data_IF_824966475423
#
_entry.id   IF_824966475423
#
_cell.length_a   1.000
_cell.length_b   1.000
_cell.length_c   1.000
_cell.angle_alpha   90.00
_cell.angle_beta   90.00
_cell.angle_gamma   90.00
#
_symmetry.space_group_name_H-M   'P 1'
#
loop_
_entity.id
_entity.type
_entity.pdbx_description
1 polymer ?
#
# COMPACT_ATOMS: atom_id res chain seq x y z
N UNK A 1 11.39 -2.76 -28.29
CA UNK A 1 11.32 -1.26 -27.68
C UNK A 1 12.27 -0.48 -27.14
N UNK A 2 12.14 0.79 -27.51
CA UNK A 2 13.27 1.45 -26.96
C UNK A 2 13.43 1.55 -25.87
N UNK A 3 14.79 1.87 -25.14
CA UNK A 3 15.01 1.55 -24.22
C UNK A 3 15.05 2.99 -23.23
N UNK A 4 14.86 2.57 -21.98
CA UNK A 4 14.47 3.50 -21.24
C UNK A 4 15.30 3.95 -19.78
N UNK A 5 15.51 4.92 -19.18
CA UNK A 5 16.03 4.98 -17.81
C UNK A 5 14.47 4.86 -16.67
N UNK A 6 14.79 3.59 -16.11
CA UNK A 6 13.63 3.69 -15.69
C UNK A 6 14.50 3.86 -13.67
N UNK A 7 13.89 4.37 -12.95
CA UNK A 7 13.70 4.39 -11.64
C UNK A 7 12.65 3.48 -10.89
N UNK A 8 13.25 2.44 -9.90
CA UNK A 8 12.27 1.56 -9.53
C UNK A 8 12.39 2.10 -7.98
N UNK A 9 11.17 2.84 -7.15
CA UNK A 9 11.11 3.01 -6.10
C UNK A 9 10.41 2.28 -4.78
N UNK A 10 11.21 1.79 -3.76
CA UNK A 10 10.55 0.72 -3.14
C UNK A 10 11.09 1.33 -1.23
N UNK A 11 11.03 0.00 -0.99
CA UNK A 11 11.02 0.53 1.23
C UNK A 11 12.36 0.30 0.88
N UNK A 12 13.29 0.78 1.74
CA UNK A 12 14.78 0.72 2.01
C UNK A 12 15.55 -0.58 2.24
N UNK A 13 14.69 -1.32 2.91
CA UNK A 13 15.01 -2.67 3.25
C UNK A 13 14.77 -3.69 2.35
N UNK A 14 13.93 -3.47 1.55
CA UNK A 14 13.49 -3.70 0.43
C UNK A 14 14.33 -4.07 -1.14
N UNK A 15 15.49 -2.56 -0.97
CA UNK A 15 16.08 -3.12 -2.11
C UNK A 15 16.99 -4.44 -2.53
N UNK A 16 16.73 -4.93 -3.50
CA UNK A 16 17.37 -6.58 -3.82
C UNK A 16 18.48 -6.31 -4.20
N UNK A 17 19.62 -7.03 -3.90
CA UNK A 17 20.79 -7.26 -4.15
C UNK A 17 21.03 -7.54 -5.85
N UNK A 18 22.31 -7.64 -6.42
CA UNK A 18 22.72 -7.52 -7.73
C UNK A 18 22.13 -9.10 -8.20
N UNK A 19 22.73 -10.05 -6.93
CA UNK A 19 22.85 -11.53 -7.38
C UNK A 19 22.21 -11.80 -5.88
N UNK A 20 21.55 -13.37 -5.91
CA UNK A 20 21.03 -13.91 -5.24
C UNK A 20 21.78 -15.01 -4.74
N UNK A 21 23.14 -14.93 -4.49
CA UNK A 21 23.94 -15.86 -3.90
C UNK A 21 24.24 -15.42 -2.78
N UNK A 22 24.14 -16.13 -1.71
CA UNK A 22 24.73 -16.25 0.16
C UNK A 22 23.21 -16.11 0.71
N UNK A 23 22.35 -15.60 -0.51
CA UNK A 23 20.93 -15.72 0.73
C UNK A 23 20.10 -17.16 0.89
N UNK A 24 19.43 -17.04 1.85
CA UNK A 24 18.38 -18.17 2.11
C UNK A 24 17.17 -17.50 1.73
N UNK A 25 16.57 -19.25 1.24
CA UNK A 25 14.89 -18.51 0.58
C UNK A 25 14.28 -17.82 1.41
N UNK A 26 14.37 -17.95 2.62
CA UNK A 26 13.48 -17.04 3.57
C UNK A 26 13.89 -15.58 3.61
N UNK A 27 15.11 -15.03 3.02
CA UNK A 27 15.82 -13.57 3.22
C UNK A 27 15.13 -13.42 1.21
N UNK A 28 15.02 -14.33 0.54
CA UNK A 28 14.73 -13.54 -0.75
C UNK A 28 13.06 -13.64 -0.95
N UNK A 29 12.65 -14.23 -0.20
CA UNK A 29 11.12 -14.37 -0.62
C UNK A 29 10.87 -12.34 -0.03
N UNK A 30 11.30 -12.00 1.40
CA UNK A 30 11.31 -10.65 1.77
C UNK A 30 11.16 -9.77 0.38
N UNK A 31 12.14 -9.61 -0.74
CA UNK A 31 12.62 -8.62 -1.75
C UNK A 31 12.33 -9.48 -2.68
N UNK A 32 11.69 -10.28 -2.88
CA UNK A 32 11.55 -10.79 -4.08
C UNK A 32 10.42 -10.50 -5.78
N UNK A 33 9.38 -9.51 -5.08
CA UNK A 33 8.19 -8.92 -5.59
C UNK A 33 9.87 -7.67 -6.68
N UNK A 34 10.14 -7.23 -5.72
CA UNK A 34 11.42 -5.88 -5.87
C UNK A 34 12.16 -6.37 -7.00
N UNK A 35 12.95 -8.00 -6.86
CA UNK A 35 14.03 -8.67 -7.56
C UNK A 35 13.31 -8.76 -8.42
N UNK A 36 12.31 -9.27 -8.74
CA UNK A 36 11.58 -9.82 -10.02
C UNK A 36 11.01 -8.65 -11.29
N UNK A 37 11.08 -7.93 -10.01
CA UNK A 37 10.41 -6.52 -11.21
C UNK A 37 11.96 -5.93 -11.62
N UNK A 38 12.84 -5.60 -10.72
CA UNK A 38 14.48 -4.79 -11.44
C UNK A 38 14.71 -6.21 -12.51
N UNK A 39 14.72 -7.35 -11.83
CA UNK A 39 15.72 -7.99 -12.96
C UNK A 39 14.77 -7.92 -14.58
N UNK A 40 13.68 -8.48 -14.44
CA UNK A 40 12.30 -8.41 -15.74
C UNK A 40 12.92 -6.99 -16.31
N UNK A 41 12.57 -5.86 -15.92
CA UNK A 41 12.89 -4.35 -16.61
C UNK A 41 14.61 -4.54 -16.93
N UNK A 42 15.44 -4.88 -16.25
CA UNK A 42 16.76 -5.20 -17.19
C UNK A 42 16.88 -6.42 -18.27
N UNK A 43 16.29 -7.26 -17.89
CA UNK A 43 16.04 -7.96 -19.45
C UNK A 43 15.72 -8.17 -20.18
N UNK A 44 14.55 -6.64 -20.26
CA UNK A 44 13.70 -5.79 -21.35
C UNK A 44 14.54 -5.15 -21.93
N UNK A 45 15.61 -5.06 -21.57
CA UNK A 45 16.51 -3.98 -22.14
C UNK A 45 16.84 -2.36 -21.96
N UNK A 46 16.29 -2.08 -20.47
CA UNK A 46 15.60 -0.74 -19.96
C UNK A 46 17.64 -1.11 -19.13
N UNK A 47 17.36 0.28 -19.01
CA UNK A 47 18.47 1.03 -17.99
C UNK A 47 18.00 1.06 -16.76
N UNK A 48 18.27 0.18 -15.32
CA UNK A 48 17.59 0.23 -14.25
C UNK A 48 17.92 0.81 -12.84
N UNK A 49 17.89 1.77 -12.59
CA UNK A 49 18.47 2.04 -10.69
C UNK A 49 17.15 1.98 -9.70
N UNK A 50 17.68 1.32 -8.66
CA UNK A 50 16.48 1.16 -7.31
C UNK A 50 17.11 2.74 -6.53
N UNK A 51 15.83 2.71 -5.38
CA UNK A 51 15.89 3.70 -4.56
C UNK A 51 15.48 3.28 -3.68
N UNK A 52 15.80 2.69 -2.77
CA UNK A 52 15.02 2.40 -1.07
C UNK A 52 14.75 3.61 -0.58
N UNK A 53 12.96 4.14 -0.06
CA UNK A 53 12.79 4.94 0.35
C UNK A 53 13.03 5.03 1.71
N UNK A 54 13.29 5.40 2.79
CA UNK A 54 13.69 5.48 4.14
C UNK A 54 12.74 7.34 4.81
N UNK A 55 13.50 7.91 5.49
CA UNK A 55 12.98 9.04 6.19
C UNK A 55 12.79 10.24 5.20
N UNK A 56 13.41 10.30 4.47
CA UNK A 56 13.11 11.44 3.43
C UNK A 56 13.58 11.12 2.09
N UNK A 57 13.72 12.96 1.13
CA UNK A 57 13.13 12.08 -0.46
C UNK A 57 14.14 12.66 -1.05
N UNK A 58 15.47 13.47 -0.20
CA UNK A 58 16.75 13.88 -0.74
C UNK A 58 17.39 12.86 -1.71
N UNK A 59 17.87 11.75 -1.55
CA UNK A 59 18.21 10.74 -2.77
C UNK A 59 17.62 10.84 -3.80
N UNK A 60 15.93 11.08 -3.91
CA UNK A 60 15.32 10.85 -4.64
C UNK A 60 15.60 12.08 -5.54
N UNK A 61 15.61 13.28 -4.92
CA UNK A 61 15.70 14.58 -5.58
C UNK A 61 16.67 14.61 -6.11
N UNK A 62 18.06 13.83 -5.87
CA UNK A 62 19.22 14.23 -6.43
C UNK A 62 19.69 13.44 -7.68
N UNK A 63 19.10 11.83 -7.54
CA UNK A 63 18.64 11.23 -9.09
C UNK A 63 17.58 11.46 -9.77
N UNK A 64 16.79 11.99 -9.85
CA UNK A 64 15.75 12.79 -10.50
C UNK A 64 16.23 13.59 -11.16
N UNK A 65 17.46 14.80 -11.01
CA UNK A 65 17.94 15.76 -11.40
C UNK A 65 19.34 15.03 -12.15
N UNK A 66 20.17 14.29 -11.51
CA UNK A 66 21.21 13.82 -11.87
C UNK A 66 21.03 12.91 -13.56
N UNK A 67 20.24 12.29 -12.75
CA UNK A 67 20.00 11.02 -14.03
C UNK A 67 18.92 11.01 -14.59
N UNK A 68 18.13 11.68 -14.22
CA UNK A 68 16.78 12.11 -15.78
C UNK A 68 16.30 11.09 -15.89
N UNK A 69 15.39 10.14 -15.02
CA UNK A 69 14.95 9.15 -15.67
C UNK A 69 13.50 9.61 -16.59
N UNK A 70 13.04 8.54 -16.60
CA UNK A 70 11.69 8.92 -18.49
C UNK A 70 10.36 8.30 -17.49
N UNK A 71 10.46 7.34 -16.31
CA UNK A 71 9.49 7.04 -15.34
C UNK A 71 9.94 6.39 -14.13
N UNK A 72 9.54 6.55 -12.92
CA UNK A 72 9.13 5.99 -12.35
C UNK A 72 8.36 4.33 -11.98
N UNK A 73 9.11 3.22 -11.68
CA UNK A 73 8.28 2.14 -11.42
C UNK A 73 8.73 2.34 -9.95
N UNK A 74 7.48 2.72 -9.27
CA UNK A 74 6.71 2.83 -8.00
C UNK A 74 6.36 1.74 -6.74
N UNK A 75 7.16 0.57 -6.08
CA UNK A 75 6.74 0.00 -5.49
C UNK A 75 6.64 0.43 -4.12
N UNK A 76 6.65 1.48 -3.55
CA UNK A 76 6.38 1.87 -2.45
C UNK A 76 5.33 1.49 -2.22
N UNK A 77 5.18 1.32 -0.28
CA UNK A 77 3.55 0.58 0.07
C UNK A 77 3.55 1.83 1.04
N UNK A 78 4.44 2.19 1.62
CA UNK A 78 4.84 3.29 2.88
C UNK A 78 5.38 4.48 2.63
N UNK A 79 5.84 5.51 3.28
CA UNK A 79 6.79 6.37 3.95
C UNK A 79 6.90 6.99 4.97
N UNK A 80 7.94 6.70 5.84
CA UNK A 80 8.27 6.91 7.42
C UNK A 80 7.67 5.96 7.93
N UNK A 81 7.51 4.93 7.45
CA UNK A 81 6.84 3.72 8.73
C UNK A 81 5.28 3.53 8.56
N UNK A 82 4.68 4.77 7.97
CA UNK A 82 3.64 4.69 7.90
C UNK A 82 2.71 4.75 6.52
N UNK A 83 1.98 3.69 6.20
CA UNK A 83 1.10 2.96 5.08
C UNK A 83 0.15 4.25 4.23
N UNK A 84 -0.53 5.35 4.95
CA UNK A 84 -1.17 6.46 4.48
C UNK A 84 -0.24 7.43 3.79
N UNK A 85 1.49 7.53 4.32
CA UNK A 85 2.30 8.23 3.51
C UNK A 85 2.93 7.90 1.81
N UNK A 86 2.23 7.06 1.36
CA UNK A 86 2.89 6.81 0.08
C UNK A 86 2.20 7.64 -0.65
N UNK A 87 0.59 7.84 -0.73
CA UNK A 87 0.16 9.04 -1.56
C UNK A 87 1.10 10.75 -1.68
N UNK A 88 2.12 10.78 -0.63
CA UNK A 88 3.13 12.00 -0.37
C UNK A 88 4.06 11.26 -1.65
N UNK A 89 4.66 10.59 -1.41
CA UNK A 89 5.80 9.90 -2.62
C UNK A 89 5.43 10.47 -3.52
N UNK A 90 4.27 9.60 -3.98
CA UNK A 90 3.43 9.74 -5.31
C UNK A 90 2.80 11.19 -6.07
N UNK A 91 2.90 12.02 -4.95
CA UNK A 91 2.58 13.42 -5.14
C UNK A 91 3.86 14.18 -5.23
N UNK A 92 4.78 13.78 -4.60
CA UNK A 92 6.69 14.71 -4.74
C UNK A 92 6.87 14.31 -6.41
N UNK A 93 6.62 12.62 -6.88
CA UNK A 93 6.75 13.00 -8.30
C UNK A 93 6.05 13.61 -9.24
N UNK A 94 4.84 13.92 -8.67
CA UNK A 94 4.55 14.90 -9.56
C UNK A 94 4.74 16.09 -10.01
N UNK A 95 4.68 16.68 -8.18
CA UNK A 95 5.84 18.13 -8.50
C UNK A 95 7.42 17.70 -9.36
N UNK A 96 7.73 16.79 -9.13
CA UNK A 96 9.19 16.60 -10.00
C UNK A 96 8.49 16.71 -11.50
N UNK A 97 7.54 16.56 -11.84
CA UNK A 97 7.17 15.93 -13.13
C UNK A 97 7.52 14.73 -13.84
N UNK A 98 7.83 13.47 -12.85
CA UNK A 98 8.46 12.35 -13.35
C UNK A 98 7.23 11.44 -13.80
N UNK A 99 7.26 11.07 -14.68
CA UNK A 99 5.68 9.88 -15.08
C UNK A 99 6.04 9.11 -14.07
N UNK A 100 5.28 8.11 -13.56
CA UNK A 100 5.20 7.04 -12.48
C UNK A 100 4.17 5.90 -12.64
N UNK A 101 4.51 4.60 -12.49
CA UNK A 101 3.39 3.75 -12.13
C UNK A 101 1.99 3.57 -11.02
N UNK A 102 1.32 3.37 -11.29
CA UNK A 102 0.46 2.62 -10.40
C UNK A 102 -0.87 3.99 -10.07
N UNK A 103 -1.28 4.33 -9.15
CA UNK A 103 -2.23 4.86 -8.71
C UNK A 103 -1.54 6.61 -9.01
N UNK A 104 -2.77 7.67 -9.01
CA UNK A 104 -2.25 8.90 -8.36
C UNK A 104 -2.68 9.24 -7.15
N UNK A 105 -1.72 10.35 -6.37
CA UNK A 105 -2.36 10.54 -4.91
C UNK A 105 -3.81 10.74 -4.30
N UNK A 106 -4.81 11.15 -5.05
CA UNK A 106 -6.15 10.91 -4.73
C UNK A 106 -6.64 9.65 -5.14
N UNK A 107 -6.43 8.59 -6.14
CA UNK A 107 -6.49 7.70 -6.35
C UNK A 107 -5.90 6.50 -4.51
N UNK A 108 -4.58 7.11 -4.34
CA UNK A 108 -4.59 6.05 -3.19
C UNK A 108 -5.53 6.50 -1.67
N UNK A 109 -4.86 7.97 -2.02
CA UNK A 109 -6.00 8.36 -0.25
C UNK A 109 -7.52 7.60 -0.51
N UNK A 110 -8.19 7.71 -1.90
CA UNK A 110 -9.53 6.92 -1.85
C UNK A 110 -9.33 5.58 -1.44
N UNK A 111 -8.27 4.53 -2.14
CA UNK A 111 -8.37 3.20 -1.79
C UNK A 111 -7.65 2.60 -0.79
N UNK A 112 -7.05 3.43 0.18
CA UNK A 112 -6.37 3.23 1.36
C UNK A 112 -7.81 3.38 2.66
N UNK A 113 -8.70 4.40 2.18
CA UNK A 113 -10.10 4.20 3.16
C UNK A 113 -10.99 3.34 2.78
N UNK A 114 -11.25 2.58 2.98
CA UNK A 114 -11.99 1.44 2.92
C UNK A 114 -13.65 1.96 3.14
N UNK A 115 -13.98 2.77 3.60
CA UNK A 115 -15.20 3.30 4.30
C UNK A 115 -15.69 4.20 3.18
N UNK A 116 -15.01 5.37 2.96
CA UNK A 116 -14.86 6.38 1.92
C UNK A 116 -14.98 5.74 0.63
N UNK A 117 -14.60 4.48 0.12
CA UNK A 117 -14.38 3.90 -0.86
C UNK A 117 -15.47 3.29 -1.42
N UNK A 118 -16.20 2.89 -0.10
CA UNK A 118 -17.51 2.12 -0.05
C UNK A 118 -18.87 2.97 -0.18
N UNK A 119 -18.78 4.01 0.23
CA UNK A 119 -19.86 5.76 0.26
C UNK A 119 -19.58 6.46 -1.41
N UNK A 120 -18.26 6.05 -2.08
CA UNK A 120 -18.26 7.07 -3.14
C UNK A 120 -18.66 5.83 -4.50
N UNK A 121 -18.64 4.19 -3.80
CA UNK A 121 -19.57 3.18 -4.77
C UNK A 121 -20.92 3.09 -4.72
N UNK A 122 -21.04 3.28 -3.64
CA UNK A 122 -22.48 3.65 -3.38
C UNK A 122 -23.48 4.67 -3.90
N UNK A 123 -22.64 5.43 -3.41
CA UNK A 123 -22.72 7.40 -4.33
C UNK A 123 -23.24 7.41 -5.72
N UNK A 124 -22.29 6.73 -6.56
CA UNK A 124 -22.30 5.89 -7.65
C UNK A 124 -23.37 4.96 -8.20
N UNK A 125 -24.10 4.63 -7.48
CA UNK A 125 -24.96 3.11 -7.86
C UNK A 125 -24.18 1.92 -8.11
N UNK A 126 -23.12 1.78 -7.53
CA UNK A 126 -22.54 0.31 -7.73
C UNK A 126 -22.82 -0.49 -6.13
N UNK A 127 -23.06 -1.63 -6.51
CA UNK A 127 -23.59 -2.23 -5.31
C UNK A 127 -22.27 -2.56 -4.20
N UNK A 128 -22.53 -2.49 -3.14
CA UNK A 128 -21.52 -2.89 -1.81
C UNK A 128 -22.69 -3.85 -0.61
N UNK A 129 -21.17 -4.71 0.21
CA UNK A 129 -22.06 -5.46 0.61
C UNK A 129 -22.48 -3.96 1.87
N UNK A 130 -23.59 -3.96 2.68
CA UNK A 130 -24.04 -2.72 3.70
C UNK A 130 -22.57 -2.99 4.90
N UNK A 131 -22.23 -1.94 5.40
CA UNK A 131 -21.20 -1.28 6.04
C UNK A 131 -21.77 -0.79 7.39
N UNK A 132 -20.78 -0.79 8.28
CA UNK A 132 -21.13 0.29 9.22
C UNK A 132 -19.22 0.71 9.64
N UNK A 133 -18.80 2.03 10.28
CA UNK A 133 -17.29 2.09 10.76
C UNK A 133 -18.06 2.64 12.22
N UNK A 134 -16.83 1.76 13.06
CA UNK A 134 -17.10 2.02 14.63
C UNK A 134 -15.84 2.60 14.63
N UNK A 135 -15.88 4.02 15.09
CA UNK A 135 -14.88 5.36 15.30
C UNK A 135 -14.10 5.01 16.99
N UNK A 136 -13.13 4.95 16.93
CA UNK A 136 -12.28 4.91 18.55
C UNK A 136 -13.13 5.38 19.02
N UNK A 137 -13.76 5.15 20.42
CA UNK A 137 -13.70 6.08 22.08
C UNK A 137 -15.30 5.65 21.69
N UNK A 138 -16.06 5.50 20.74
CA UNK A 138 -17.16 4.98 20.72
C UNK A 138 -17.82 3.84 20.82
N UNK A 139 -19.22 3.75 21.77
CA UNK A 139 -19.82 2.64 22.06
C UNK A 139 -20.08 1.96 21.44
N UNK A 140 -19.82 0.45 21.27
CA UNK A 140 -19.62 -0.50 19.97
C UNK A 140 -21.21 -1.40 20.18
N UNK A 141 -22.28 -0.58 18.92
CA UNK A 141 -23.74 -1.64 19.05
C UNK A 141 -23.94 -2.18 17.83
N UNK A 142 -24.70 -3.17 17.85
CA UNK A 142 -25.05 -3.41 16.70
C UNK A 142 -25.80 -2.58 15.87
N UNK A 143 -25.19 -2.17 14.43
CA UNK A 143 -26.11 -1.05 13.77
C UNK A 143 -26.95 -1.80 12.90
N UNK A 144 -28.66 -0.29 13.10
CA UNK A 144 -29.39 -0.93 12.47
C UNK A 144 -29.02 -1.46 11.06
N UNK A 145 -29.90 -1.81 10.86
CA UNK A 145 -30.12 -2.97 9.09
C UNK A 145 -29.00 -4.00 9.02
N UNK A 146 -28.21 -3.80 10.11
CA UNK A 146 -27.37 -4.56 9.74
C UNK A 146 -27.30 -6.39 10.80
N UNK A 147 -27.40 -7.30 10.17
CA UNK A 147 -26.88 -8.54 10.91
C UNK A 147 -25.92 -9.70 10.75
N UNK A 148 -25.97 -10.54 12.06
CA UNK A 148 -24.67 -11.76 12.09
C UNK A 148 -25.08 -12.70 10.99
N UNK A 149 -23.89 -13.33 10.61
CA UNK A 149 -22.83 -13.06 10.75
C UNK A 149 -22.36 -11.67 9.99
N UNK A 150 -21.14 -10.75 10.94
CA UNK A 150 -20.13 -9.98 10.55
C UNK A 150 -18.83 -10.17 10.03
N UNK A 151 -18.43 -9.22 9.18
CA UNK A 151 -17.12 -9.23 8.87
C UNK A 151 -16.56 -8.15 9.74
N UNK A 152 -15.40 -7.66 10.69
CA UNK A 152 -15.12 -6.89 10.98
C UNK A 152 -13.14 -6.71 10.54
N UNK A 153 -13.16 -5.71 10.04
CA UNK A 153 -11.56 -5.19 9.48
C UNK A 153 -11.15 -3.91 9.91
N UNK A 154 -10.02 -3.58 10.05
CA UNK A 154 -9.57 -1.95 9.71
C UNK A 154 -9.93 -1.68 8.64
N UNK A 155 -10.11 -0.01 8.81
CA UNK A 155 -10.39 0.89 7.98
C UNK A 155 -9.20 0.88 6.65
N UNK A 156 -8.02 1.55 7.46
CA UNK A 156 -6.89 2.00 6.96
C UNK A 156 -6.05 0.77 6.08
N UNK A 157 -5.75 -0.34 6.68
CA UNK A 157 -4.83 -1.85 6.65
C UNK A 157 -5.04 -2.59 5.87
N UNK A 158 -3.60 -2.63 5.01
CA UNK A 158 -3.92 -3.76 3.06
C UNK A 158 -3.35 -4.63 3.99
N UNK A 159 -3.02 -5.61 2.73
CA UNK A 159 -2.84 -6.97 2.51
C UNK A 159 -3.24 -7.85 4.21
N UNK A 160 -4.51 -7.95 4.51
CA UNK A 160 -5.15 -8.08 5.07
C UNK A 160 -4.44 -8.98 6.69
N UNK A 161 -3.88 -7.65 6.93
CA UNK A 161 -3.29 -7.18 8.10
C UNK A 161 -4.42 -7.31 9.22
N UNK A 162 -3.96 -8.05 10.18
CA UNK A 162 -5.14 -8.43 11.42
C UNK A 162 -6.53 -8.85 11.33
N UNK A 163 -6.48 -9.87 9.78
CA UNK A 163 -7.46 -10.41 9.13
C UNK A 163 -7.11 -12.03 9.94
N UNK A 164 -8.46 -12.65 10.60
CA UNK A 164 -8.03 -14.16 11.36
C UNK A 164 -9.57 -14.26 11.13
N UNK A 165 -9.71 -16.02 11.77
CA UNK A 165 -11.22 -16.40 11.69
C UNK A 165 -12.02 -15.69 12.76
N UNK A 166 -11.36 -15.48 13.54
CA UNK A 166 -12.19 -14.12 14.67
C UNK A 166 -12.69 -12.76 13.93
N UNK A 167 -12.27 -12.06 12.76
CA UNK A 167 -12.69 -11.45 12.08
C UNK A 167 -14.46 -11.35 11.41
N UNK A 168 -14.80 -12.96 11.40
CA UNK A 168 -16.41 -13.34 11.57
C UNK A 168 -16.85 -13.44 13.02
N UNK A 169 -17.63 -12.98 13.05
CA UNK A 169 -18.42 -12.63 14.49
C UNK A 169 -20.00 -12.69 14.22
N UNK A 170 -20.35 -13.38 15.52
CA UNK A 170 -21.47 -14.31 15.15
C UNK A 170 -22.72 -13.58 15.99
N UNK A 171 -22.06 -12.54 16.92
CA UNK A 171 -22.87 -11.86 17.89
C UNK A 171 -22.31 -10.32 18.98
N UNK A 172 -22.74 -9.92 19.47
CA UNK A 172 -22.84 -8.30 20.05
C UNK A 172 -21.05 -8.83 20.70
N UNK A 173 -20.90 -9.79 21.69
CA UNK A 173 -19.73 -9.94 22.60
C UNK A 173 -18.60 -10.19 21.57
N UNK A 174 -18.93 -11.15 20.51
CA UNK A 174 -17.65 -10.96 19.81
C UNK A 174 -17.24 -9.94 18.71
N UNK A 175 -18.45 -9.08 18.30
CA UNK A 175 -18.25 -8.23 17.46
C UNK A 175 -17.66 -6.95 18.69
N UNK A 176 -18.09 -6.44 19.66
CA UNK A 176 -17.23 -5.83 20.77
C UNK A 176 -15.99 -6.50 20.84
N UNK A 177 -15.65 -7.21 21.39
CA UNK A 177 -14.13 -7.97 21.23
C UNK A 177 -13.42 -7.55 20.29
N UNK A 178 -13.96 -7.57 19.01
CA UNK A 178 -12.88 -7.72 17.87
C UNK A 178 -12.81 -6.31 17.49
N UNK A 179 -13.87 -5.70 17.22
CA UNK A 179 -13.47 -4.06 17.42
C UNK A 179 -12.74 -3.66 17.91
N UNK A 180 -13.00 -4.03 19.81
CA UNK A 180 -11.48 -3.24 20.72
C UNK A 180 -10.51 -3.72 20.38
N UNK A 181 -9.98 -4.97 19.94
CA UNK A 181 -8.72 -5.67 19.30
C UNK A 181 -8.08 -4.55 18.79
N UNK A 182 -9.14 -4.17 17.40
CA UNK A 182 -8.65 -3.30 15.83
C UNK A 182 -8.12 -1.96 16.30
N UNK A 183 -9.06 -1.34 17.49
CA UNK A 183 -8.71 -0.21 17.93
C UNK A 183 -7.44 -0.18 19.18
N UNK A 184 -6.97 -1.09 19.48
CA UNK A 184 -6.14 -1.17 20.29
C UNK A 184 -4.54 -1.89 19.26
N UNK A 185 -4.40 -1.70 18.08
CA UNK A 185 -3.48 -1.66 17.49
C UNK A 185 -3.46 -0.35 16.65
#
# INVERSE_FOLDING_TARGET
MKPSRILVLMHETLVPPERLAGFTSQQIEEFRTEYDVVQQLKASGHEVRCIGLGDNLSELTDVIKSWRPHIAFNLAEEFQGLVNRDQHVVSFLELMKLPYTGCNPKGLVLSRDKSLSKQLLVFNGVQTPKFFVFPKGRRIALPEGLGFPLFVKSVSDDASFGIAQASVVHDLIQLQRRVEFIHAQ
#
